data_IF_386931521346
#
_entry.id   IF_386931521346
#
_cell.length_a   1.000
_cell.length_b   1.000
_cell.length_c   1.000
_cell.angle_alpha   90.00
_cell.angle_beta   90.00
_cell.angle_gamma   90.00
#
_symmetry.space_group_name_H-M   'P 1'
#
loop_
_entity.id
_entity.type
_entity.pdbx_description
1 polymer ?
#
# COMPACT_ATOMS: atom_id res chain seq x y z
N UNK A 1 -33.10 -43.98 31.64
CA UNK A 1 -32.59 -42.74 32.14
C UNK A 1 -31.67 -41.74 30.93
N UNK A 2 -32.59 -41.29 31.06
CA UNK A 2 -32.34 -40.27 29.90
C UNK A 2 -30.77 -39.81 29.81
N UNK A 3 -29.52 -40.05 29.16
CA UNK A 3 -28.14 -39.41 28.56
C UNK A 3 -28.58 -38.50 27.19
N UNK A 4 -29.05 -37.31 26.88
CA UNK A 4 -29.03 -37.07 25.52
C UNK A 4 -27.17 -36.38 25.75
N UNK A 5 -26.64 -36.90 24.09
CA UNK A 5 -25.49 -36.01 23.23
C UNK A 5 -25.72 -35.61 23.09
N UNK A 6 -24.72 -34.40 23.77
CA UNK A 6 -25.00 -32.67 23.22
C UNK A 6 -24.11 -32.31 21.88
N UNK A 7 -24.67 -32.58 20.74
CA UNK A 7 -23.80 -32.23 19.54
C UNK A 7 -23.21 -30.64 19.68
N UNK A 8 -22.17 -30.48 19.76
CA UNK A 8 -21.50 -28.96 19.67
C UNK A 8 -21.28 -28.69 18.30
N UNK A 9 -22.21 -28.20 17.06
CA UNK A 9 -21.94 -28.13 16.11
C UNK A 9 -20.41 -26.09 16.28
N UNK A 10 -19.18 -26.50 16.41
CA UNK A 10 -18.50 -25.63 15.63
C UNK A 10 -18.64 -25.09 14.42
N UNK A 11 -18.96 -23.67 14.51
CA UNK A 11 -18.95 -22.45 13.65
C UNK A 11 -17.53 -21.78 12.96
N UNK A 12 -17.31 -22.76 12.00
CA UNK A 12 -16.02 -22.03 11.35
C UNK A 12 -16.26 -20.64 11.18
N UNK A 13 -16.03 -19.67 11.69
CA UNK A 13 -15.81 -18.23 10.88
C UNK A 13 -15.21 -17.87 9.95
N UNK A 14 -15.30 -18.31 8.72
CA UNK A 14 -15.00 -18.51 7.59
C UNK A 14 -14.74 -16.42 7.51
N UNK A 15 -13.59 -16.18 8.13
CA UNK A 15 -13.15 -14.06 7.72
C UNK A 15 -12.60 -14.87 6.13
N UNK A 16 -13.24 -13.88 5.52
CA UNK A 16 -13.05 -13.55 4.20
C UNK A 16 -12.17 -12.29 4.23
N UNK A 17 -10.79 -12.51 4.04
CA UNK A 17 -9.49 -11.52 4.04
C UNK A 17 -10.21 -10.56 3.09
N UNK A 18 -10.38 -8.99 3.68
CA UNK A 18 -10.66 -8.01 2.92
C UNK A 18 -9.34 -7.62 2.50
N UNK A 19 -9.06 -8.04 1.42
CA UNK A 19 -7.37 -7.09 0.52
C UNK A 19 -8.25 -5.70 -0.41
N UNK A 20 -7.67 -5.29 -0.24
CA UNK A 20 -7.49 -3.45 -0.98
C UNK A 20 -7.09 -4.37 -2.75
N UNK A 21 -8.58 -4.06 -3.32
CA UNK A 21 -7.89 -3.50 -4.50
C UNK A 21 -8.02 -2.54 -5.61
N UNK A 22 -7.01 -3.19 -6.90
CA UNK A 22 -7.14 -1.63 -7.60
C UNK A 22 -8.10 -2.43 -8.66
N UNK A 23 -9.03 -1.44 -9.07
CA UNK A 23 -10.36 -1.93 -9.58
C UNK A 23 -9.82 -0.65 -10.67
N UNK A 24 -9.67 -1.20 -12.46
CA UNK A 24 -9.29 -0.54 -13.44
C UNK A 24 -10.28 0.13 -14.08
N UNK A 25 -11.19 0.95 -14.14
CA UNK A 25 -12.22 0.92 -14.91
C UNK A 25 -11.84 1.37 -16.60
N UNK A 26 -13.01 0.80 -17.52
CA UNK A 26 -13.20 0.83 -18.93
C UNK A 26 -13.15 2.21 -19.02
N UNK A 27 -13.72 3.51 -18.41
CA UNK A 27 -13.48 5.04 -18.76
C UNK A 27 -11.72 5.65 -18.30
N UNK A 28 -10.60 4.45 -18.16
CA UNK A 28 -9.26 4.88 -18.04
C UNK A 28 -9.13 4.87 -16.20
N UNK A 29 -10.48 5.77 -15.71
CA UNK A 29 -9.97 5.74 -13.96
C UNK A 29 -9.91 4.51 -13.69
N UNK A 30 -9.40 4.61 -12.22
CA UNK A 30 -8.57 3.30 -11.08
C UNK A 30 -9.05 3.74 -10.21
N UNK A 31 -10.17 2.83 -9.47
CA UNK A 31 -10.28 2.93 -8.06
C UNK A 31 -9.42 2.02 -6.94
N UNK A 32 -8.89 2.44 -5.87
CA UNK A 32 -7.92 1.56 -5.13
C UNK A 32 -8.93 1.82 -3.15
N UNK A 33 -9.43 0.39 -3.16
CA UNK A 33 -9.86 0.44 -1.93
C UNK A 33 -10.59 -1.08 -1.82
N UNK A 34 -11.10 -1.26 -0.72
CA UNK A 34 -11.15 -2.57 0.27
C UNK A 34 -12.78 -3.09 -0.88
N UNK A 35 -12.68 -4.21 -1.32
CA UNK A 35 -14.23 -4.78 -1.75
C UNK A 35 -14.79 -5.43 -0.21
N UNK A 36 -15.95 -4.85 -0.28
CA UNK A 36 -16.51 -5.11 1.05
C UNK A 36 -17.26 -6.29 0.50
N UNK A 37 -18.26 -5.93 -0.60
CA UNK A 37 -19.18 -7.31 -1.18
C UNK A 37 -19.19 -6.84 -2.55
N UNK A 38 -19.68 -8.62 -2.99
CA UNK A 38 -19.50 -8.53 -4.25
C UNK A 38 -21.20 -9.26 -4.51
N UNK A 39 -21.89 -8.47 -5.99
CA UNK A 39 -22.83 -9.00 -6.14
C UNK A 39 -22.72 -9.37 -7.49
N UNK A 40 -24.36 -10.08 -8.31
CA UNK A 40 -24.05 -10.53 -9.38
C UNK A 40 -23.56 -9.13 -10.80
N UNK A 41 -24.47 -8.31 -10.45
CA UNK A 41 -23.71 -6.82 -11.11
C UNK A 41 -23.22 -5.87 -11.05
N UNK A 42 -22.61 -5.68 -9.86
CA UNK A 42 -21.70 -4.89 -8.94
C UNK A 42 -21.04 -4.92 -7.90
N UNK A 43 -19.95 -4.46 -7.69
CA UNK A 43 -19.19 -4.43 -6.16
C UNK A 43 -19.39 -3.34 -5.39
N UNK A 44 -18.89 -3.33 -4.46
CA UNK A 44 -19.00 -2.31 -3.47
C UNK A 44 -17.76 -1.89 -3.08
N UNK A 45 -17.13 -1.63 -3.19
CA UNK A 45 -15.53 -0.46 -2.64
C UNK A 45 -15.66 0.31 -1.66
N UNK A 46 -14.61 0.52 -0.56
CA UNK A 46 -14.50 1.45 0.67
C UNK A 46 -13.12 1.89 -0.16
N UNK A 47 -13.32 3.15 0.03
CA UNK A 47 -12.01 4.18 -0.54
C UNK A 47 -12.13 5.12 0.63
N UNK A 48 -11.62 4.74 1.36
CA UNK A 48 -11.73 5.08 3.17
C UNK A 48 -12.08 6.36 3.60
N UNK A 49 -12.98 6.89 2.76
CA UNK A 49 -14.21 8.16 2.97
C UNK A 49 -15.65 7.84 2.99
N UNK A 50 -15.95 6.98 1.62
CA UNK A 50 -17.28 6.33 1.07
C UNK A 50 -17.08 4.73 0.55
N UNK A 51 -18.40 4.66 -0.02
CA UNK A 51 -18.28 2.77 -0.54
C UNK A 51 -19.22 3.69 -1.20
N UNK A 52 -18.37 3.24 -2.62
CA UNK A 52 -18.37 3.40 -4.05
C UNK A 52 -19.24 1.96 -4.54
N UNK A 53 -20.50 1.75 -5.40
CA UNK A 53 -21.14 1.03 -5.79
C UNK A 53 -20.27 1.02 -7.34
N UNK A 54 -19.65 -0.30 -7.99
CA UNK A 54 -19.03 0.00 -9.25
C UNK A 54 -19.68 -1.13 -9.91
N UNK A 55 -20.45 -1.07 -11.30
CA UNK A 55 -20.75 -2.25 -11.70
C UNK A 55 -20.03 -2.74 -12.45
N UNK A 56 -20.16 -4.10 -12.40
CA UNK A 56 -19.02 -5.36 -13.00
C UNK A 56 -18.82 -5.03 -14.90
N UNK A 57 -19.53 -4.61 -15.25
CA UNK A 57 -19.57 -4.16 -16.47
C UNK A 57 -18.65 -2.91 -17.48
N UNK A 58 -18.56 -2.01 -15.90
CA UNK A 58 -17.55 -1.24 -16.00
C UNK A 58 -16.15 -1.20 -16.16
N UNK A 59 -15.92 -2.52 -15.31
CA UNK A 59 -14.35 -2.84 -14.81
C UNK A 59 -13.95 -3.85 -16.01
N UNK A 60 -12.56 -2.68 -16.06
CA UNK A 60 -11.05 -3.48 -17.45
C UNK A 60 -10.62 -4.45 -16.58
N UNK A 61 -10.38 -4.37 -15.69
CA UNK A 61 -9.36 -5.32 -14.33
C UNK A 61 -9.61 -4.73 -13.22
N UNK A 62 -9.13 -6.08 -12.04
CA UNK A 62 -8.83 -5.94 -10.83
C UNK A 62 -7.73 -6.62 -10.53
N UNK A 63 -7.00 -5.97 -9.71
CA UNK A 63 -5.56 -6.29 -9.32
C UNK A 63 -5.35 -6.35 -7.54
N UNK A 64 -5.16 -7.20 -6.86
CA UNK A 64 -5.36 -7.12 -5.34
C UNK A 64 -4.00 -6.53 -5.26
N UNK A 65 -3.92 -5.90 -4.22
CA UNK A 65 -2.97 -5.52 -3.28
C UNK A 65 -1.45 -6.94 -2.90
N UNK A 66 -2.12 -7.82 -2.82
CA UNK A 66 -1.04 -8.96 -2.69
C UNK A 66 -0.42 -9.24 -4.31
N UNK A 67 -1.31 -9.30 -5.24
CA UNK A 67 -0.44 -9.49 -6.64
C UNK A 67 0.26 -8.20 -7.12
N UNK A 68 -0.62 -7.48 -6.72
CA UNK A 68 0.67 -5.71 -6.85
C UNK A 68 2.01 -6.05 -6.15
N UNK A 69 1.60 -6.39 -4.90
CA UNK A 69 2.99 -7.04 -3.64
C UNK A 69 3.76 -7.93 -4.27
N UNK A 70 3.08 -9.05 -5.00
CA UNK A 70 3.90 -10.14 -5.51
C UNK A 70 4.34 -10.00 -7.16
N UNK A 71 4.00 -8.87 -7.74
CA UNK A 71 4.70 -8.59 -8.82
C UNK A 71 5.94 -8.48 -8.48
N UNK A 72 7.19 -9.00 -8.80
CA UNK A 72 8.63 -8.93 -7.77
C UNK A 72 8.73 -7.10 -8.27
N UNK A 73 9.29 -6.42 -7.48
CA UNK A 73 9.15 -4.80 -7.19
C UNK A 73 10.85 -5.00 -7.77
N UNK A 74 10.44 -4.19 -8.90
CA UNK A 74 11.58 -4.48 -10.44
C UNK A 74 12.23 -2.94 -9.81
N UNK A 75 13.52 -3.13 -9.02
CA UNK A 75 14.50 -1.86 -8.78
C UNK A 75 15.16 -1.65 -9.73
N UNK A 76 14.88 -0.62 -10.50
CA UNK A 76 15.51 0.23 -11.00
C UNK A 76 16.80 0.69 -10.14
N UNK A 77 17.85 0.41 -10.63
CA UNK A 77 19.88 1.07 -9.98
C UNK A 77 20.06 2.51 -10.59
N UNK A 78 20.22 3.23 -10.34
CA UNK A 78 20.44 4.51 -10.85
C UNK A 78 21.41 4.74 -10.47
N UNK A 79 22.78 3.91 -10.55
CA UNK A 79 23.71 4.53 -9.78
C UNK A 79 23.82 5.42 -8.59
N UNK A 80 23.17 6.41 -8.34
CA UNK A 80 23.45 7.42 -7.37
C UNK A 80 22.16 6.93 -6.61
N UNK A 81 20.88 6.38 -7.02
CA UNK A 81 19.87 5.89 -6.18
C UNK A 81 18.75 5.19 -6.83
N UNK A 82 17.94 4.68 -5.93
CA UNK A 82 16.82 3.36 -6.82
C UNK A 82 15.75 3.95 -7.09
N UNK A 83 15.16 3.59 -7.98
CA UNK A 83 13.60 3.89 -8.24
C UNK A 83 12.87 2.33 -8.31
N UNK A 84 11.64 2.17 -7.75
CA UNK A 84 10.85 0.97 -8.12
C UNK A 84 9.28 1.87 -8.15
N UNK A 85 8.37 0.81 -7.98
CA UNK A 85 6.65 1.09 -8.15
C UNK A 85 6.40 0.32 -7.17
N UNK A 86 5.86 1.07 -5.87
CA UNK A 86 5.80 0.62 -4.63
C UNK A 86 4.31 0.53 -3.86
N UNK A 87 3.50 -0.49 -3.57
CA UNK A 87 2.50 -0.52 -2.75
C UNK A 87 1.98 0.90 -2.17
N UNK A 88 0.89 1.84 -2.30
CA UNK A 88 0.66 2.30 -1.50
C UNK A 88 0.61 2.32 -0.86
N UNK A 89 0.80 2.86 0.35
CA UNK A 89 0.74 2.84 2.02
C UNK A 89 0.01 3.95 2.46
N UNK A 90 -0.29 3.80 3.79
CA UNK A 90 -0.61 5.28 4.57
C UNK A 90 0.23 6.36 4.99
N UNK A 91 0.24 7.71 4.92
CA UNK A 91 1.47 8.40 5.49
C UNK A 91 2.10 7.82 6.96
N UNK A 92 1.82 7.19 8.11
CA UNK A 92 1.98 6.57 9.16
C UNK A 92 3.08 5.31 8.54
N UNK A 93 2.34 4.77 8.28
CA UNK A 93 3.19 3.39 7.31
C UNK A 93 4.76 3.52 6.79
N UNK A 94 4.58 4.70 6.01
CA UNK A 94 5.51 4.96 4.71
C UNK A 94 6.53 5.85 6.21
N UNK A 95 6.04 6.50 7.02
CA UNK A 95 7.44 7.39 7.93
C UNK A 95 7.54 6.43 8.78
N UNK A 96 6.77 5.36 9.55
CA UNK A 96 7.22 4.06 10.19
C UNK A 96 8.45 3.53 9.49
N UNK A 97 8.48 3.08 7.81
CA UNK A 97 9.24 2.20 7.22
C UNK A 97 10.58 3.28 6.87
N UNK A 98 10.37 4.31 6.12
CA UNK A 98 11.19 4.98 5.55
C UNK A 98 12.17 5.98 6.45
N UNK A 99 10.73 6.57 7.51
CA UNK A 99 12.06 7.45 8.65
C UNK A 99 13.39 7.31 9.07
N UNK A 100 13.82 6.12 9.10
CA UNK A 100 14.57 5.77 9.46
C UNK A 100 16.00 6.41 8.66
N UNK A 101 15.49 6.54 7.19
CA UNK A 101 16.44 7.22 6.25
C UNK A 101 16.50 8.72 6.65
N UNK A 102 15.79 9.22 7.56
CA UNK A 102 15.78 10.74 7.62
C UNK A 102 17.21 10.89 8.33
N UNK A 103 18.21 11.82 7.83
CA UNK A 103 19.61 11.97 9.05
C UNK A 103 19.25 13.43 9.03
N UNK A 104 19.99 14.01 10.11
CA UNK A 104 20.90 15.37 10.33
C UNK A 104 21.94 15.59 9.98
N UNK A 105 22.15 16.55 9.30
CA UNK A 105 23.68 17.07 8.56
C UNK A 105 23.74 18.56 8.99
N UNK A 106 25.19 18.48 9.99
CA UNK A 106 25.68 19.63 10.50
C UNK A 106 26.50 20.07 9.61
N UNK A 107 26.35 21.51 9.35
CA UNK A 107 27.29 22.51 8.40
C UNK A 107 27.81 23.14 9.36
N UNK A 108 28.95 24.11 9.39
CA UNK A 108 29.83 25.75 10.20
C UNK A 108 28.59 26.50 9.70
N UNK A 109 28.01 26.09 8.66
CA UNK A 109 26.71 27.30 8.32
C UNK A 109 25.84 27.61 8.65
N UNK A 110 25.19 26.05 9.10
CA UNK A 110 23.90 25.78 9.66
C UNK A 110 23.86 24.23 9.55
N UNK A 111 22.52 23.76 10.12
CA UNK A 111 21.55 22.52 10.31
C UNK A 111 20.70 22.25 9.33
N UNK A 112 20.35 21.16 8.54
CA UNK A 112 19.45 20.60 7.80
C UNK A 112 18.51 19.34 8.02
N UNK A 113 18.28 18.30 7.27
CA UNK A 113 18.28 17.54 7.27
C UNK A 113 18.38 16.64 5.63
N UNK A 114 18.62 15.36 5.31
CA UNK A 114 18.91 14.72 4.11
C UNK A 114 18.52 13.44 4.67
N UNK A 115 18.82 12.58 3.22
CA UNK A 115 17.67 11.17 3.29
C UNK A 115 18.82 10.20 2.37
N UNK A 116 19.30 9.20 3.10
CA UNK A 116 19.70 8.34 2.46
C UNK A 116 18.95 7.46 1.46
N UNK A 117 19.91 7.72 -0.05
CA UNK A 117 19.16 6.96 -0.56
C UNK A 117 20.11 5.86 -1.21
N UNK A 118 21.42 5.30 -0.81
CA UNK A 118 21.32 4.13 -1.21
C UNK A 118 22.54 3.72 -0.37
N UNK A 119 22.45 1.85 -0.20
CA UNK A 119 23.40 1.46 0.55
C UNK A 119 24.80 1.87 1.17
N UNK A 120 25.43 2.16 -0.10
CA UNK A 120 27.00 2.55 -0.47
C UNK A 120 27.13 3.61 -0.11
N UNK A 121 25.93 4.62 1.09
CA UNK A 121 26.12 5.72 2.01
C UNK A 121 25.57 6.61 1.31
N UNK A 122 25.04 6.90 0.25
CA UNK A 122 24.79 8.32 -0.63
C UNK A 122 23.83 9.35 0.26
N UNK A 123 23.60 9.99 0.62
CA UNK A 123 23.09 11.08 0.82
C UNK A 123 22.51 12.22 0.17
N UNK A 124 21.06 12.49 -0.18
CA UNK A 124 20.68 13.68 -0.53
C UNK A 124 20.65 14.67 0.61
N UNK A 125 20.59 15.97 0.15
CA UNK A 125 20.43 17.30 0.73
C UNK A 125 19.92 18.48 -0.25
N UNK A 126 19.60 19.38 0.39
CA UNK A 126 19.61 20.28 -0.25
C UNK A 126 21.06 21.48 -0.23
N UNK A 127 20.69 22.09 -1.57
CA UNK A 127 22.35 22.79 -1.83
C UNK A 127 22.66 23.91 -0.65
N UNK A 128 21.53 24.51 -0.35
CA UNK A 128 21.86 25.78 0.56
C UNK A 128 22.51 25.00 1.99
N UNK A 129 21.95 23.94 2.48
CA UNK A 129 22.36 23.37 3.45
C UNK A 129 23.80 22.87 3.51
N UNK A 130 24.40 22.84 2.67
CA UNK A 130 26.20 22.60 2.29
C UNK A 130 26.76 23.79 1.74
N UNK A 131 25.79 24.52 0.66
CA UNK A 131 27.10 25.97 0.34
C UNK A 131 27.18 27.08 2.02
N UNK A 132 28.15 27.13 0.96
CA UNK A 132 29.22 28.49 1.69
C UNK A 132 28.85 29.73 1.38
#
# INVERSE_FOLDING_TARGET
MRSGVLAISLLILMASAVSAEIIRLKSGHSLDGDVLKEHADAIYVDIGIDVIRVPLNQIQSRTTAEESAHAAVTITDRQLYQEASLPRKSIRELAEEYGEGVVLIETPGGLGSGFIVHASGFCVTNYHVVEK
#
